data_IF_140568809950
#
_entry.id   IF_140568809950
#
_cell.length_a   1.000
_cell.length_b   1.000
_cell.length_c   1.000
_cell.angle_alpha   90.00
_cell.angle_beta   90.00
_cell.angle_gamma   90.00
#
_symmetry.space_group_name_H-M   'P 1'
#
loop_
_entity.id
_entity.type
_entity.pdbx_description
1 polymer ?
#
# COMPACT_ATOMS: atom_id res chain seq x y z
N UNK A 1 22.73 -13.45 1.71
CA UNK A 1 24.25 -14.01 2.34
C UNK A 1 23.80 -15.29 1.63
N UNK A 2 25.27 -16.41 1.91
CA UNK A 2 25.05 -17.57 1.16
C UNK A 2 25.04 -18.19 2.65
N UNK A 3 24.74 -19.56 2.75
CA UNK A 3 25.09 -20.52 3.96
C UNK A 3 24.13 -20.06 5.12
N UNK A 4 23.43 -19.24 4.76
CA UNK A 4 22.33 -18.61 5.89
C UNK A 4 21.78 -19.44 7.15
N UNK A 5 21.42 -18.98 8.15
CA UNK A 5 20.15 -19.53 9.28
C UNK A 5 20.04 -18.52 9.52
N UNK A 6 18.06 -18.86 9.36
CA UNK A 6 17.20 -17.99 10.12
C UNK A 6 16.91 -19.18 11.60
N UNK A 7 16.83 -18.19 12.82
CA UNK A 7 15.89 -19.54 13.87
C UNK A 7 14.91 -18.60 14.36
N UNK A 8 13.90 -18.58 14.40
CA UNK A 8 12.31 -18.75 15.04
C UNK A 8 11.64 -18.83 16.49
N UNK A 9 11.44 -18.95 16.84
CA UNK A 9 10.41 -18.64 18.37
C UNK A 9 9.34 -18.14 18.65
N UNK A 10 8.15 -18.62 18.32
CA UNK A 10 6.92 -17.95 17.74
C UNK A 10 6.62 -17.03 17.09
N UNK A 11 6.28 -15.69 17.32
CA UNK A 11 6.37 -14.75 16.18
C UNK A 11 7.59 -13.88 15.99
N UNK A 12 8.44 -14.61 16.63
CA UNK A 12 9.98 -13.48 16.58
C UNK A 12 11.09 -14.06 16.36
N UNK A 13 11.57 -13.46 15.33
CA UNK A 13 13.37 -14.16 14.67
C UNK A 13 13.97 -13.80 15.59
N UNK A 14 14.77 -14.92 16.24
CA UNK A 14 15.68 -15.09 17.31
C UNK A 14 17.32 -14.91 16.84
N UNK A 15 18.19 -15.56 15.45
CA UNK A 15 18.86 -15.68 14.82
C UNK A 15 18.64 -14.92 13.75
N UNK A 16 19.46 -14.75 12.84
CA UNK A 16 19.38 -14.44 11.51
C UNK A 16 21.16 -14.12 10.93
N UNK A 17 21.40 -14.76 10.37
CA UNK A 17 23.34 -14.88 10.29
C UNK A 17 23.69 -16.49 9.30
N UNK A 18 25.42 -16.04 9.32
CA UNK A 18 26.00 -17.57 8.83
C UNK A 18 25.74 -18.66 9.67
N UNK A 19 25.33 -19.94 9.10
CA UNK A 19 25.36 -20.86 10.26
C UNK A 19 26.17 -21.66 11.31
N UNK A 20 27.25 -20.87 10.74
CA UNK A 20 28.37 -21.29 11.83
C UNK A 20 28.42 -20.46 12.48
N UNK A 21 27.42 -19.82 13.04
CA UNK A 21 27.28 -18.76 13.93
C UNK A 21 25.88 -18.69 14.62
N UNK A 22 24.84 -20.13 14.13
CA UNK A 22 23.80 -20.44 14.60
C UNK A 22 24.25 -20.49 16.15
N UNK A 23 23.04 -20.04 16.95
CA UNK A 23 23.48 -20.87 18.72
C UNK A 23 22.97 -22.21 18.27
N UNK A 24 23.37 -23.32 19.39
CA UNK A 24 23.10 -24.66 19.26
C UNK A 24 21.33 -24.65 18.91
N UNK A 25 20.48 -25.36 18.35
CA UNK A 25 19.17 -25.70 18.30
C UNK A 25 19.17 -26.88 19.37
N UNK A 26 17.42 -26.96 19.96
CA UNK A 26 16.94 -27.72 20.58
C UNK A 26 17.26 -28.65 19.63
N UNK A 27 16.86 -30.29 20.45
CA UNK A 27 16.94 -31.61 19.87
C UNK A 27 15.81 -31.93 18.77
N UNK A 28 14.70 -31.35 19.25
CA UNK A 28 13.25 -31.24 18.88
C UNK A 28 13.02 -30.51 17.66
N UNK A 29 13.76 -29.25 17.25
CA UNK A 29 13.24 -28.49 16.22
C UNK A 29 13.48 -28.66 15.03
N UNK A 30 12.14 -28.30 14.59
CA UNK A 30 11.71 -28.24 12.88
C UNK A 30 13.02 -27.50 12.07
N UNK A 31 13.51 -28.52 11.39
CA UNK A 31 14.44 -27.87 9.98
C UNK A 31 13.73 -27.63 8.69
N UNK A 32 13.92 -26.90 8.18
CA UNK A 32 13.56 -26.11 7.12
C UNK A 32 14.89 -26.22 5.69
N UNK A 33 15.32 -27.29 4.96
CA UNK A 33 16.16 -26.58 3.86
C UNK A 33 15.86 -25.74 2.33
N UNK A 34 15.48 -24.71 2.64
CA UNK A 34 15.42 -23.92 1.31
C UNK A 34 16.71 -23.28 0.50
N UNK A 35 16.03 -22.80 -0.73
CA UNK A 35 16.82 -22.45 -1.96
C UNK A 35 17.65 -20.94 -1.64
N UNK A 36 16.32 -20.35 -1.10
CA UNK A 36 15.96 -18.71 -0.59
C UNK A 36 15.33 -18.53 0.53
N UNK A 37 15.60 -17.61 1.34
CA UNK A 37 14.87 -17.09 2.42
C UNK A 37 15.21 -15.80 2.26
N UNK A 38 13.92 -14.65 2.42
CA UNK A 38 13.97 -13.54 2.55
C UNK A 38 12.44 -13.29 3.34
N UNK A 39 12.52 -11.67 3.86
CA UNK A 39 11.23 -11.31 4.78
C UNK A 39 10.00 -11.08 3.79
N UNK A 40 8.82 -11.63 4.80
CA UNK A 40 7.50 -11.30 4.06
C UNK A 40 7.62 -10.05 3.28
N UNK A 41 6.91 -9.91 2.16
CA UNK A 41 6.74 -8.71 1.63
C UNK A 41 5.39 -7.93 2.09
N UNK A 42 5.59 -6.56 1.75
CA UNK A 42 4.29 -5.57 1.80
C UNK A 42 3.93 -4.76 0.54
N UNK A 43 2.72 -4.95 1.09
CA UNK A 43 2.32 -3.62 0.12
C UNK A 43 1.70 -2.29 0.73
N UNK A 44 1.85 -1.46 0.11
CA UNK A 44 1.84 -0.35 1.09
C UNK A 44 1.41 0.88 0.42
N UNK A 45 0.15 -0.11 -0.50
CA UNK A 45 -0.87 0.99 -1.21
C UNK A 45 -2.31 -0.17 -1.76
N UNK A 46 -2.68 -0.61 -0.79
CA UNK A 46 -3.96 -1.33 -1.20
C UNK A 46 -5.11 -0.68 -0.82
N UNK A 47 -5.92 -1.27 -1.34
CA UNK A 47 -7.21 -1.23 -0.77
C UNK A 47 -8.53 -2.31 -0.74
N UNK A 48 -8.73 -2.73 0.31
CA UNK A 48 -9.77 -3.74 0.56
C UNK A 48 -11.01 -2.84 0.27
N UNK A 49 -11.89 -2.95 -0.59
CA UNK A 49 -13.04 -2.22 -1.03
C UNK A 49 -14.53 -2.55 -1.34
N UNK A 50 -13.99 -4.98 -1.61
CA UNK A 50 -14.67 -5.39 -2.24
C UNK A 50 -15.58 -5.12 -3.51
N UNK A 51 -15.37 -4.70 -4.55
CA UNK A 51 -15.72 -3.96 -5.39
C UNK A 51 -15.26 -4.33 -6.55
N UNK A 52 -16.42 -5.07 -7.62
CA UNK A 52 -15.19 -5.69 -8.71
C UNK A 52 -15.44 -5.14 -10.22
N UNK A 53 -16.29 -3.85 -9.99
CA UNK A 53 -16.39 -3.31 -11.81
C UNK A 53 -15.45 -1.98 -11.53
N UNK A 54 -15.01 -1.26 -12.47
CA UNK A 54 -14.34 0.16 -12.69
C UNK A 54 -15.37 1.26 -12.40
N UNK A 55 -16.77 0.27 -12.27
CA UNK A 55 -17.69 1.75 -12.10
C UNK A 55 -18.06 2.06 -10.74
N UNK A 56 -16.89 3.50 -9.84
CA UNK A 56 -17.11 3.84 -8.65
C UNK A 56 -18.76 3.94 -7.62
N UNK A 57 -19.90 3.96 -8.17
CA UNK A 57 -20.98 4.21 -8.13
C UNK A 57 -21.29 2.87 -7.44
N UNK A 58 -20.92 1.84 -8.28
CA UNK A 58 -20.73 -0.09 -7.21
C UNK A 58 -20.86 0.39 -5.45
N UNK A 59 -19.96 1.79 -5.62
CA UNK A 59 -19.78 1.01 -3.93
C UNK A 59 -21.12 1.71 -3.23
N UNK A 60 -21.18 2.88 -3.51
CA UNK A 60 -22.47 3.56 -3.06
C UNK A 60 -24.06 2.66 -3.12
N UNK A 61 -23.83 1.23 -4.18
CA UNK A 61 -25.15 0.89 -4.42
C UNK A 61 -24.91 -0.56 -3.68
N UNK A 62 -23.93 -1.12 -3.25
CA UNK A 62 -23.18 -2.10 -2.30
C UNK A 62 -23.37 -2.00 -0.87
N UNK A 63 -24.02 -2.91 -0.23
CA UNK A 63 -24.15 -2.66 1.04
C UNK A 63 -22.60 -3.20 1.73
N UNK A 64 -22.00 -2.67 2.91
CA UNK A 64 -20.93 -2.55 3.43
C UNK A 64 -21.03 -4.49 3.96
N UNK A 65 -21.98 -5.24 4.47
CA UNK A 65 -21.44 -6.08 4.65
C UNK A 65 -21.06 -7.11 3.23
N UNK A 66 -21.61 -7.22 1.68
CA UNK A 66 -21.28 -7.71 0.67
C UNK A 66 -19.73 -7.41 0.39
N UNK A 67 -19.42 -6.07 0.49
CA UNK A 67 -18.04 -5.89 0.09
C UNK A 67 -16.99 -6.06 1.20
N UNK A 68 -17.87 -6.72 2.26
CA UNK A 68 -16.81 -7.05 3.39
C UNK A 68 -16.58 -8.79 3.74
N UNK A 69 -17.68 -9.09 3.37
CA UNK A 69 -17.51 -10.66 2.91
C UNK A 69 -16.66 -11.10 1.57
N UNK A 70 -16.64 -9.90 0.50
CA UNK A 70 -15.91 -10.10 -0.62
C UNK A 70 -14.33 -9.80 -0.45
N UNK A 71 -14.14 -9.06 0.18
CA UNK A 71 -12.67 -8.31 0.90
C UNK A 71 -11.46 -9.45 1.60
N UNK A 72 -12.79 -10.46 2.10
CA UNK A 72 -12.15 -11.24 3.06
C UNK A 72 -10.91 -12.31 2.05
N UNK A 73 -12.04 -13.06 0.82
CA UNK A 73 -11.02 -13.52 -0.08
C UNK A 73 -9.69 -12.70 -0.66
N UNK A 74 -10.05 -11.35 -0.79
CA UNK A 74 -8.32 -10.47 -0.85
C UNK A 74 -7.37 -10.61 -0.04
N UNK A 75 -8.04 -10.39 1.19
CA UNK A 75 -6.79 -10.42 2.33
C UNK A 75 -5.94 -12.12 2.24
N UNK A 76 -6.67 -13.03 2.13
CA UNK A 76 -6.08 -14.39 1.89
C UNK A 76 -5.34 -14.32 0.79
N UNK A 77 -5.93 -13.68 -0.77
CA UNK A 77 -5.07 -13.54 -1.93
C UNK A 77 -3.62 -12.99 -1.59
N UNK A 78 -3.35 -11.82 -0.99
CA UNK A 78 -2.68 -11.17 -1.09
C UNK A 78 -1.63 -12.20 -0.17
N UNK A 79 -1.57 -13.03 0.98
CA UNK A 79 -1.09 -13.61 2.11
C UNK A 79 -0.53 -14.70 1.03
N UNK A 80 -1.44 -15.15 0.63
CA UNK A 80 -0.86 -16.58 -0.67
C UNK A 80 -0.08 -15.78 -1.45
N UNK A 81 0.12 -14.57 -1.90
CA UNK A 81 1.07 -13.95 -2.73
C UNK A 81 2.15 -13.27 -2.19
N UNK A 82 2.51 -13.91 -0.82
CA UNK A 82 3.85 -13.80 -0.26
C UNK A 82 3.93 -12.11 0.59
N UNK A 83 2.66 -11.44 0.50
CA UNK A 83 2.59 -10.10 1.37
C UNK A 83 2.13 -10.75 2.58
N UNK A 84 2.86 -10.69 3.60
CA UNK A 84 2.59 -10.93 4.94
C UNK A 84 1.96 -9.56 6.03
N UNK A 85 2.31 -8.30 4.84
CA UNK A 85 1.57 -7.28 5.57
C UNK A 85 1.00 -6.19 4.60
N UNK A 86 -0.04 -5.47 4.84
CA UNK A 86 -0.38 -4.89 4.09
C UNK A 86 -0.97 -3.38 4.45
N UNK A 87 -0.23 -2.15 4.01
CA UNK A 87 -1.01 -0.67 4.31
C UNK A 87 -2.47 -0.50 3.45
N UNK A 88 -3.59 -0.49 4.12
CA UNK A 88 -4.65 -0.43 3.09
C UNK A 88 -5.06 1.21 3.63
N UNK A 89 -4.94 1.47 2.32
CA UNK A 89 -5.23 3.33 3.05
C UNK A 89 -6.47 3.85 2.37
N UNK A 90 -7.53 2.89 2.00
CA UNK A 90 -8.81 3.41 2.23
C UNK A 90 -9.28 2.17 1.73
N UNK A 91 -10.63 1.92 2.92
CA UNK A 91 -11.03 0.73 2.58
C UNK A 91 -11.41 -0.04 3.62
N UNK A 92 -11.67 -1.35 3.65
CA UNK A 92 -12.43 -2.07 5.24
C UNK A 92 -11.44 -2.87 5.84
N UNK A 93 -9.89 -2.36 5.23
CA UNK A 93 -8.76 -2.91 6.10
C UNK A 93 -8.79 -2.61 7.28
N UNK A 94 -9.24 -1.64 7.89
CA UNK A 94 -9.20 -1.23 9.37
C UNK A 94 -10.22 -2.25 10.05
N UNK A 95 -11.12 -2.50 9.58
CA UNK A 95 -12.24 -3.43 10.07
C UNK A 95 -11.61 -5.02 10.08
N UNK A 96 -10.98 -5.08 9.28
CA UNK A 96 -10.16 -6.75 8.58
C UNK A 96 -9.58 -6.88 9.30
N UNK A 97 -9.04 -6.04 9.63
CA UNK A 97 -7.25 -6.26 11.00
C UNK A 97 -7.60 -7.02 11.82
N UNK A 98 -8.55 -6.50 12.41
CA UNK A 98 -9.09 -7.28 13.71
C UNK A 98 -9.10 -8.62 13.41
N UNK A 99 -10.34 -9.02 12.68
CA UNK A 99 -10.34 -10.60 12.49
C UNK A 99 -9.35 -11.37 11.81
N UNK A 100 -8.43 -10.74 11.09
CA UNK A 100 -7.18 -11.45 10.62
C UNK A 100 -6.49 -11.46 11.92
N UNK A 101 -5.67 -10.86 12.83
CA UNK A 101 -5.26 -10.76 14.29
C UNK A 101 -6.01 -11.60 15.28
N UNK A 102 -7.11 -11.91 15.56
CA UNK A 102 -8.25 -12.80 16.25
C UNK A 102 -8.10 -14.44 15.44
N UNK A 103 -7.64 -14.45 14.20
CA UNK A 103 -7.30 -15.65 13.51
C UNK A 103 -9.11 -16.52 13.11
N UNK A 104 -9.64 -15.06 13.12
CA UNK A 104 -10.65 -16.20 12.20
C UNK A 104 -10.60 -16.02 11.33
N UNK A 105 -10.72 -15.06 10.31
CA UNK A 105 -10.04 -14.84 8.82
C UNK A 105 -8.43 -15.45 8.48
N UNK A 106 -7.81 -16.16 7.36
CA UNK A 106 -6.70 -15.82 7.06
C UNK A 106 -6.54 -14.34 6.61
N UNK A 107 -4.89 -13.81 6.52
CA UNK A 107 -4.81 -12.76 5.68
C UNK A 107 -3.32 -11.94 6.27
N UNK A 108 -3.11 -10.86 5.57
CA UNK A 108 -1.70 -10.37 6.25
C UNK A 108 -2.26 -9.37 7.37
N UNK A 109 -1.27 -8.89 8.13
CA UNK A 109 -0.99 -7.94 8.64
C UNK A 109 -1.82 -6.64 8.31
N UNK A 110 -2.81 -6.39 8.65
CA UNK A 110 -3.12 -4.99 7.83
C UNK A 110 -3.44 -3.75 8.73
N UNK A 111 -2.48 -2.95 8.00
CA UNK A 111 -2.27 -1.26 8.71
C UNK A 111 -3.37 -0.67 7.95
N UNK A 112 -4.60 -0.46 8.28
CA UNK A 112 -6.05 0.28 7.68
C UNK A 112 -5.67 2.14 8.19
N UNK A 113 -6.17 2.44 7.24
CA UNK A 113 -6.34 4.00 7.29
C UNK A 113 -7.73 4.60 7.43
N UNK A 114 -8.61 3.55 6.64
CA UNK A 114 -10.13 4.04 7.11
C UNK A 114 -10.27 4.17 6.09
N UNK A 115 -10.94 5.12 5.92
CA UNK A 115 -11.72 6.78 4.81
C UNK A 115 -10.23 7.43 4.66
N UNK A 116 -10.36 7.59 2.99
CA UNK A 116 -9.82 8.47 2.66
C UNK A 116 -10.45 10.08 3.14
N UNK A 117 -9.33 11.27 3.43
CA UNK A 117 -10.19 12.60 3.63
C UNK A 117 -10.14 13.28 2.39
N UNK A 118 -10.92 14.35 1.76
CA UNK A 118 -10.85 14.93 0.79
C UNK A 118 -11.69 15.79 0.94
N UNK A 119 -11.11 17.15 0.27
CA UNK A 119 -12.42 18.59 0.42
C UNK A 119 -13.37 17.98 -0.53
N UNK A 120 -14.78 18.72 -0.50
CA UNK A 120 -15.74 19.07 -1.33
C UNK A 120 -15.13 18.88 -2.71
N UNK A 121 -15.62 18.37 -3.67
CA UNK A 121 -15.31 17.96 -5.23
C UNK A 121 -13.57 17.88 -5.62
N UNK A 122 -13.09 17.45 -4.74
CA UNK A 122 -12.21 16.47 -4.66
C UNK A 122 -11.93 14.90 -5.12
N UNK A 123 -10.78 14.40 -4.90
CA UNK A 123 -10.42 12.75 -5.74
C UNK A 123 -11.57 12.14 -4.68
N UNK A 124 -11.58 11.94 -3.74
CA UNK A 124 -12.54 11.64 -3.14
C UNK A 124 -13.93 11.51 -2.97
N UNK A 125 -14.18 12.16 -3.41
CA UNK A 125 -15.83 12.67 -3.72
C UNK A 125 -16.48 12.29 -5.43
N UNK A 126 -17.65 11.63 -4.83
CA UNK A 126 -18.70 11.17 -5.70
C UNK A 126 -19.19 11.81 -6.28
N UNK A 127 -19.19 13.04 -7.48
CA UNK A 127 -19.67 14.32 -8.46
C UNK A 127 -21.03 13.75 -8.20
N UNK A 128 -21.29 12.73 -8.59
CA UNK A 128 -22.38 12.08 -9.47
C UNK A 128 -23.82 12.37 -8.23
N UNK A 129 -23.31 12.23 -7.09
CA UNK A 129 -24.40 12.14 -6.01
C UNK A 129 -24.34 13.49 -5.41
N UNK A 130 -24.97 14.01 -4.94
CA UNK A 130 -25.43 15.52 -3.76
C UNK A 130 -24.41 15.12 -2.65
N UNK A 131 -23.68 15.76 -2.08
CA UNK A 131 -22.88 16.22 -1.37
C UNK A 131 -23.64 15.68 0.36
N UNK A 132 -25.03 15.87 0.39
CA UNK A 132 -25.74 15.01 1.62
C UNK A 132 -25.67 14.17 1.13
N UNK A 133 -25.51 13.12 0.30
CA UNK A 133 -25.77 12.02 0.07
C UNK A 133 -24.30 11.02 0.47
N UNK A 134 -23.29 11.80 -0.25
CA UNK A 134 -21.92 11.87 0.21
C UNK A 134 -21.75 11.87 2.25
N UNK A 135 -21.73 13.19 2.68
CA UNK A 135 -22.11 12.59 3.99
C UNK A 135 -22.91 11.74 4.63
N UNK A 136 -23.98 11.40 4.38
CA UNK A 136 -24.70 9.87 4.47
C UNK A 136 -23.71 8.69 4.91
N UNK A 137 -24.09 8.64 3.46
CA UNK A 137 -22.36 7.46 3.48
C UNK A 137 -21.08 7.39 4.25
N UNK A 138 -20.40 8.61 4.36
CA UNK A 138 -19.77 8.46 5.64
C UNK A 138 -19.99 7.99 6.89
N UNK A 139 -21.20 8.60 6.79
CA UNK A 139 -21.66 8.33 8.73
C UNK A 139 -22.29 7.10 8.27
N UNK A 140 -22.55 6.15 7.61
CA UNK A 140 -22.70 5.13 7.55
C UNK A 140 -21.17 3.98 7.46
N UNK A 141 -20.21 4.37 6.95
CA UNK A 141 -19.20 3.50 7.24
C UNK A 141 -18.07 3.29 6.09
N UNK A 142 -18.99 3.79 4.96
CA UNK A 142 -18.33 3.35 3.80
C UNK A 142 -16.60 4.50 4.00
N UNK A 143 -15.98 4.43 3.14
CA UNK A 143 -14.20 4.84 3.50
C UNK A 143 -14.17 5.99 2.45
N UNK A 144 -15.21 7.37 2.50
CA UNK A 144 -14.81 8.35 1.69
C UNK A 144 -15.53 9.09 2.86
N UNK A 145 -14.62 10.35 2.96
CA UNK A 145 -14.96 11.67 4.02
C UNK A 145 -14.49 12.59 3.49
N UNK A 146 -15.37 13.74 2.95
CA UNK A 146 -15.39 14.78 2.72
C UNK A 146 -14.86 15.71 3.73
N UNK A 147 -14.35 16.94 3.54
CA UNK A 147 -13.90 17.76 5.30
C UNK A 147 -13.21 18.73 4.47
N UNK A 148 -14.03 19.93 4.74
CA UNK A 148 -13.93 21.42 4.29
C UNK A 148 -13.99 22.16 5.28
N UNK A 149 -12.53 22.58 5.79
CA UNK A 149 -12.16 23.71 6.19
C UNK A 149 -11.36 23.13 7.44
N UNK A 150 -10.70 23.73 8.18
CA UNK A 150 -9.63 23.61 9.31
C UNK A 150 -10.40 22.05 10.79
N UNK A 151 -11.66 22.96 10.79
CA UNK A 151 -12.33 21.69 12.16
C UNK A 151 -12.89 21.11 11.52
N UNK A 152 -13.29 20.45 9.89
CA UNK A 152 -13.77 19.36 9.63
C UNK A 152 -12.70 18.25 9.63
N UNK A 153 -11.46 19.05 9.14
CA UNK A 153 -10.46 17.85 8.76
C UNK A 153 -9.54 17.60 9.74
N UNK A 154 -10.22 18.31 11.09
CA UNK A 154 -9.94 17.81 12.51
C UNK A 154 -10.60 16.93 12.75
N UNK A 155 -11.83 16.95 12.54
CA UNK A 155 -12.84 16.00 12.98
C UNK A 155 -12.78 14.45 11.92
N UNK A 156 -12.26 14.97 10.69
CA UNK A 156 -11.56 13.76 9.78
C UNK A 156 -10.97 12.50 10.42
N UNK A 157 -9.77 13.63 10.59
CA UNK A 157 -8.47 12.50 11.17
C UNK A 157 -8.96 12.10 12.75
N UNK A 158 -9.57 12.65 13.32
CA UNK A 158 -10.36 11.78 14.65
C UNK A 158 -11.10 10.28 14.37
N UNK A 159 -12.07 10.56 13.22
CA UNK A 159 -13.28 9.89 13.38
C UNK A 159 -11.99 8.37 12.72
N UNK A 160 -10.67 8.71 12.05
CA UNK A 160 -10.02 7.71 11.54
C UNK A 160 -9.77 6.85 12.36
N UNK A 161 -9.18 7.84 13.62
CA UNK A 161 -8.36 7.43 14.70
C UNK A 161 -9.11 6.22 15.55
N UNK A 162 -10.69 6.94 16.15
CA UNK A 162 -11.58 6.46 16.46
C UNK A 162 -11.86 5.17 15.69
N UNK A 163 -11.26 4.67 14.37
CA UNK A 163 -11.75 3.19 14.04
C UNK A 163 -10.38 2.48 14.25
N UNK A 164 -9.51 3.23 14.90
CA UNK A 164 -8.17 2.60 15.15
C UNK A 164 -6.85 2.59 14.17
N UNK A 165 -6.89 3.72 12.83
CA UNK A 165 -6.51 3.75 12.29
C UNK A 165 -5.17 3.82 12.14
N UNK A 166 -3.74 3.24 11.37
CA UNK A 166 -2.59 3.02 11.97
C UNK A 166 -1.83 4.30 11.11
N UNK A 167 -2.54 4.73 9.65
CA UNK A 167 -1.79 5.78 8.70
C UNK A 167 -3.15 6.66 8.58
N UNK A 168 -3.12 7.70 8.29
CA UNK A 168 -4.22 9.09 7.78
C UNK A 168 -3.87 8.93 6.09
N UNK A 169 -4.99 9.10 5.58
CA UNK A 169 -4.78 8.99 4.21
C UNK A 169 -5.42 10.14 3.29
N UNK A 170 -5.15 11.23 2.54
CA UNK A 170 -5.38 12.21 2.04
C UNK A 170 -5.60 12.49 0.52
N UNK A 171 -6.47 13.21 -0.31
CA UNK A 171 -6.09 13.66 -1.38
C UNK A 171 -5.44 15.56 -1.53
N UNK A 172 -4.37 15.38 -1.89
CA UNK A 172 -3.70 16.46 -1.62
C UNK A 172 -3.66 17.29 -3.15
N UNK A 173 -3.99 16.00 -4.35
CA UNK A 173 -4.15 16.93 -5.63
C UNK A 173 -5.46 16.24 -6.21
N UNK A 174 -5.80 16.55 -7.48
CA UNK A 174 -7.00 16.00 -7.83
C UNK A 174 -6.54 14.34 -8.13
N UNK A 175 -7.62 13.00 -8.98
CA UNK A 175 -7.13 11.93 -9.32
C UNK A 175 -6.94 11.71 -10.72
N UNK A 176 -7.15 10.53 -11.31
CA UNK A 176 -7.28 10.12 -12.85
C UNK A 176 -9.19 9.77 -13.01
N UNK A 177 -9.03 9.02 -11.87
CA UNK A 177 -10.68 8.63 -12.02
C UNK A 177 -12.00 9.32 -11.63
N UNK A 178 -11.23 10.57 -11.16
CA UNK A 178 -12.70 11.43 -10.47
C UNK A 178 -12.79 12.51 -11.43
N UNK A 179 -14.18 12.72 -11.97
CA UNK A 179 -14.68 13.59 -13.05
C UNK A 179 -14.13 14.95 -13.02
N UNK A 180 -14.39 15.85 -11.92
CA UNK A 180 -14.55 17.42 -11.78
C UNK A 180 -12.71 17.94 -11.49
N UNK A 181 -12.67 16.83 -10.71
CA UNK A 181 -10.80 17.42 -10.12
C UNK A 181 -9.90 17.34 -12.02
N UNK A 182 -8.69 17.39 -11.12
CA UNK A 182 -7.61 17.63 -12.37
C UNK A 182 -6.02 16.99 -11.63
N UNK A 183 -5.65 16.29 -12.00
CA UNK A 183 -4.23 15.58 -10.98
C UNK A 183 -3.11 16.63 -11.23
N UNK A 184 -2.87 17.75 -12.13
CA UNK A 184 -2.13 18.64 -11.47
C UNK A 184 -2.91 19.90 -10.53
N UNK A 185 -4.23 20.14 -10.38
CA UNK A 185 -4.41 20.88 -9.07
C UNK A 185 -4.20 20.27 -7.82
N UNK A 186 -3.50 21.35 -6.96
CA UNK A 186 -3.48 20.65 -5.36
C UNK A 186 -5.04 20.63 -5.06
N UNK A 187 -4.94 19.52 -3.75
CA UNK A 187 -6.37 19.74 -3.14
C UNK A 187 -5.78 19.89 -1.88
N UNK A 188 -6.67 20.30 -0.85
CA UNK A 188 -6.87 21.63 -0.03
C UNK A 188 -6.03 22.19 0.31
N UNK A 189 -6.18 23.34 0.99
CA UNK A 189 -5.73 24.69 1.76
C UNK A 189 -4.33 24.12 2.14
N UNK A 190 -3.01 24.83 2.45
CA UNK A 190 -1.94 24.59 3.17
C UNK A 190 -2.69 24.50 4.66
N UNK A 191 -3.57 25.34 5.40
CA UNK A 191 -4.06 25.42 6.71
C UNK A 191 -4.50 23.85 6.69
N UNK A 192 -5.02 23.36 6.01
CA UNK A 192 -6.19 22.57 5.89
C UNK A 192 -5.11 21.55 6.04
N UNK A 193 -4.06 20.95 5.62
CA UNK A 193 -3.08 19.75 5.42
C UNK A 193 -1.92 20.24 6.30
N UNK A 194 -1.42 21.56 7.25
CA UNK A 194 -1.44 21.74 8.43
C UNK A 194 -1.83 20.92 9.36
N UNK A 195 -3.50 21.10 9.53
CA UNK A 195 -4.15 21.14 10.35
C UNK A 195 -4.29 19.07 10.40
N UNK A 196 -4.47 18.53 9.32
CA UNK A 196 -4.65 17.08 9.41
C UNK A 196 -2.77 16.53 9.39
N UNK A 197 -2.26 17.02 9.40
CA UNK A 197 -0.72 16.45 9.67
C UNK A 197 -0.95 16.44 11.59
N UNK A 198 -0.91 17.51 11.54
CA UNK A 198 -0.66 18.15 13.35
C UNK A 198 -1.78 17.23 14.09
N UNK A 199 -2.97 17.26 13.56
CA UNK A 199 -3.78 15.92 14.42
C UNK A 199 -3.35 14.57 14.17
N UNK A 200 -2.88 13.75 13.17
CA UNK A 200 -2.06 12.78 13.02
C UNK A 200 -0.99 12.72 13.85
N UNK A 201 -0.25 13.64 14.02
CA UNK A 201 1.06 13.14 14.65
C UNK A 201 1.28 13.60 16.44
N UNK A 202 0.02 14.27 16.85
CA UNK A 202 -0.36 14.17 17.90
C UNK A 202 -0.69 12.86 18.70
N UNK A 203 -1.26 11.99 17.43
CA UNK A 203 -1.86 10.36 17.54
C UNK A 203 -0.33 9.15 17.10
N UNK A 204 0.74 10.15 17.05
CA UNK A 204 1.49 9.02 16.23
C UNK A 204 1.44 8.44 15.32
N UNK A 205 0.70 9.01 14.27
CA UNK A 205 0.12 8.43 12.82
C UNK A 205 0.99 9.68 11.93
N UNK A 206 1.46 9.12 11.26
CA UNK A 206 1.82 9.57 10.00
C UNK A 206 0.78 9.72 8.64
N UNK A 207 0.46 10.76 7.62
CA UNK A 207 0.21 11.19 6.84
C UNK A 207 0.66 10.31 5.25
N UNK A 208 -0.06 10.10 4.35
CA UNK A 208 0.01 9.43 3.48
C UNK A 208 -1.09 10.74 2.28
N UNK A 209 0.02 10.92 1.55
CA UNK A 209 -0.67 12.08 0.47
C UNK A 209 -0.65 11.51 -0.82
N UNK A 210 -2.12 11.21 -1.56
CA UNK A 210 -2.64 11.08 -3.19
C UNK A 210 -1.96 12.45 -3.62
N UNK A 211 -0.79 12.14 -4.59
CA UNK A 211 -0.31 13.29 -4.99
C UNK A 211 0.16 13.10 -6.82
N UNK A 212 -0.67 13.60 -7.44
CA UNK A 212 -0.36 13.74 -8.72
C UNK A 212 0.50 14.82 -8.82
N UNK A 213 0.03 16.18 -9.21
CA UNK A 213 0.17 17.44 -9.86
C UNK A 213 1.45 17.38 -8.86
N UNK A 214 2.51 18.72 -9.22
CA UNK A 214 3.36 19.61 -8.07
C UNK A 214 2.83 20.13 -7.52
N UNK A 215 1.93 21.17 -7.54
CA UNK A 215 2.04 21.77 -6.52
C UNK A 215 1.33 20.60 -4.96
N UNK A 216 0.25 19.74 -5.92
CA UNK A 216 -0.15 18.83 -4.71
C UNK A 216 0.96 18.28 -3.69
N UNK A 217 1.92 17.65 -4.31
CA UNK A 217 3.41 17.33 -3.88
C UNK A 217 4.36 18.46 -2.84
N UNK A 218 4.34 19.39 -3.47
CA UNK A 218 5.12 20.32 -2.98
C UNK A 218 4.05 20.69 -1.12
N UNK A 219 3.14 21.08 -1.27
CA UNK A 219 1.97 21.21 -0.63
C UNK A 219 1.95 19.85 0.82
N UNK A 220 2.13 18.91 0.25
CA UNK A 220 2.04 17.63 1.18
C UNK A 220 3.19 17.60 1.74
N UNK A 221 4.25 17.72 1.20
CA UNK A 221 5.66 17.93 1.51
C UNK A 221 5.89 18.73 2.66
N UNK A 222 5.82 20.03 2.57
CA UNK A 222 6.00 21.28 3.13
C UNK A 222 5.13 20.94 4.60
N UNK A 223 3.66 20.70 4.43
CA UNK A 223 2.79 19.96 5.63
C UNK A 223 3.47 19.12 6.59
N UNK A 224 4.50 18.18 6.10
CA UNK A 224 4.94 17.07 6.87
C UNK A 224 3.75 15.75 6.36
N UNK A 225 3.69 15.65 5.18
CA UNK A 225 2.94 14.06 4.71
C UNK A 225 4.55 13.56 4.62
N UNK A 226 4.14 12.20 5.35
CA UNK A 226 5.38 11.21 5.30
C UNK A 226 5.32 10.44 4.52
N UNK A 227 4.48 10.22 3.55
CA UNK A 227 4.33 9.23 2.41
C UNK A 227 3.77 9.87 1.08
N UNK A 228 4.90 9.85 0.21
CA UNK A 228 4.25 10.93 -1.26
C UNK A 228 3.42 9.60 -1.97
N UNK A 229 2.16 9.14 -2.72
CA UNK A 229 1.35 8.24 -3.14
C UNK A 229 1.61 8.92 -4.88
N UNK A 230 1.90 7.70 -5.87
CA UNK A 230 2.21 7.94 -7.29
C UNK A 230 2.83 8.97 -7.15
N UNK A 231 3.34 10.45 -7.26
CA UNK A 231 4.38 11.17 -7.19
C UNK A 231 4.40 11.05 -8.60
N UNK A 232 3.14 11.46 -9.41
CA UNK A 232 3.76 11.55 -11.13
C UNK A 232 4.16 12.67 -11.77
N UNK A 233 4.12 14.36 -11.11
CA UNK A 233 4.99 14.79 -11.45
C UNK A 233 6.38 15.50 -10.69
N UNK A 234 6.70 14.64 -10.34
CA UNK A 234 8.08 14.67 -9.41
C UNK A 234 9.33 15.19 -10.40
N UNK A 235 9.72 16.58 -9.83
CA UNK A 235 11.10 17.42 -10.32
C UNK A 235 12.33 17.19 -9.34
N UNK A 236 13.20 17.34 -9.53
CA UNK A 236 14.35 17.90 -9.41
C UNK A 236 14.28 18.84 -7.65
N UNK A 237 13.13 20.07 -7.80
CA UNK A 237 12.94 20.45 -6.79
C UNK A 237 11.79 19.20 -5.16
N UNK A 238 10.71 19.13 -6.06
CA UNK A 238 10.33 17.74 -5.09
C UNK A 238 11.56 16.57 -5.02
N UNK A 239 12.14 16.12 -5.56
CA UNK A 239 13.03 15.37 -5.09
C UNK A 239 13.85 15.65 -4.19
N UNK A 240 14.69 16.76 -3.82
CA UNK A 240 15.14 17.34 -2.88
C UNK A 240 14.27 17.71 -1.62
N UNK A 241 13.18 18.09 -1.94
CA UNK A 241 12.00 18.27 -0.47
C UNK A 241 12.19 16.99 0.12
N UNK A 242 11.79 15.61 -0.68
CA UNK A 242 11.62 14.49 -0.24
C UNK A 242 12.32 13.62 1.06
N UNK A 243 14.03 13.85 -0.13
CA UNK A 243 14.91 13.73 0.50
C UNK A 243 15.33 14.29 2.14
N UNK A 244 14.98 15.73 2.20
CA UNK A 244 15.42 16.64 3.06
C UNK A 244 14.23 16.19 4.21
N UNK A 245 12.77 16.52 3.89
CA UNK A 245 12.04 15.61 4.20
C UNK A 245 11.52 13.88 5.27
N UNK A 246 12.76 13.30 4.60
CA UNK A 246 12.45 11.66 4.58
C UNK A 246 11.16 11.38 4.05
N UNK A 247 10.75 11.73 3.33
CA UNK A 247 9.33 11.66 2.90
C UNK A 247 9.62 10.09 1.84
N UNK A 248 8.68 8.93 2.39
CA UNK A 248 8.71 7.78 1.23
C UNK A 248 8.07 7.92 -0.14
N UNK A 249 8.64 7.85 -1.18
CA UNK A 249 7.48 7.88 -2.55
C UNK A 249 7.17 6.00 -2.54
N UNK A 250 5.74 5.80 -2.75
CA UNK A 250 5.05 5.17 -2.97
C UNK A 250 4.08 5.09 -4.30
N UNK A 251 5.40 4.24 -5.66
CA UNK A 251 4.91 5.22 -6.73
C UNK A 251 3.77 4.18 -7.35
N UNK A 252 3.17 3.17 -6.90
CA UNK A 252 2.21 2.51 -7.67
C UNK A 252 1.60 2.61 -8.94
N UNK A 253 3.10 1.59 -9.58
CA UNK A 253 3.47 1.99 -11.32
C UNK A 253 1.97 0.81 -11.56
N UNK A 254 1.89 -0.42 -11.06
CA UNK A 254 1.15 -1.55 -11.10
C UNK A 254 -0.39 -0.91 -11.93
N UNK A 255 -0.94 0.30 -10.87
CA UNK A 255 -2.85 0.49 -10.70
C UNK A 255 -2.74 1.11 -12.67
N UNK A 256 -1.52 2.33 -12.70
CA UNK A 256 -0.72 3.06 -14.03
C UNK A 256 -0.84 1.76 -15.53
N UNK A 257 0.04 1.19 -15.46
CA UNK A 257 0.13 -0.04 -16.52
C UNK A 257 -1.66 -0.83 -16.79
N UNK A 258 -2.39 -1.07 -16.01
CA UNK A 258 -3.43 -1.81 -15.55
C UNK A 258 -4.39 -1.27 -16.29
N UNK A 259 -4.74 0.21 -16.07
CA UNK A 259 -4.96 1.07 -16.31
C UNK A 259 -5.05 1.64 -18.38
N UNK A 260 -4.03 2.01 -18.10
CA UNK A 260 -3.07 1.97 -19.90
C UNK A 260 -3.31 0.80 -20.77
N UNK A 261 -3.08 -0.93 -20.04
CA UNK A 261 -3.52 -1.90 -20.44
C UNK A 261 -4.75 -2.70 -21.15
N UNK A 262 -5.82 -2.65 -19.93
CA UNK A 262 -7.13 -2.82 -19.75
C UNK A 262 -8.39 -1.56 -19.92
N UNK A 263 -8.12 -0.53 -19.37
CA UNK A 263 -9.32 0.58 -19.73
C UNK A 263 -10.09 0.54 -20.65
N UNK A 264 -9.60 0.44 -22.05
CA UNK A 264 -10.56 0.53 -23.21
C UNK A 264 -11.43 -0.73 -22.63
N UNK A 265 -11.25 -1.80 -22.30
CA UNK A 265 -12.19 -2.89 -22.12
C UNK A 265 -12.77 -3.28 -20.62
N UNK A 266 -12.60 -2.36 -20.14
CA UNK A 266 -13.47 -2.33 -18.92
C UNK A 266 -13.93 -1.12 -18.78
N UNK A 267 -14.33 -0.74 -19.62
CA UNK A 267 -15.27 0.91 -19.70
C UNK A 267 -15.01 2.00 -18.76
N UNK A 268 -13.59 2.12 -18.84
CA UNK A 268 -13.37 3.20 -18.03
C UNK A 268 -13.84 4.34 -18.56
N UNK A 269 -14.32 5.31 -17.70
CA UNK A 269 -14.73 6.51 -18.73
C UNK A 269 -13.84 7.09 -19.07
N UNK A 270 -14.06 7.47 -20.57
CA UNK A 270 -13.28 8.41 -21.69
C UNK A 270 -12.40 9.54 -20.99
N UNK A 271 -13.03 10.59 -20.30
CA UNK A 271 -12.39 11.32 -19.16
C UNK A 271 -11.06 11.04 -18.22
N UNK A 272 -11.44 10.04 -18.02
CA UNK A 272 -10.51 9.22 -17.12
C UNK A 272 -9.51 8.58 -17.69
N UNK A 273 -9.34 7.69 -18.86
CA UNK A 273 -8.98 7.58 -19.82
C UNK A 273 -7.46 8.36 -20.53
N UNK A 274 -8.20 9.11 -20.78
CA UNK A 274 -7.34 10.63 -21.39
C UNK A 274 -6.26 11.06 -20.10
N UNK A 275 -6.90 11.11 -18.94
CA UNK A 275 -5.95 11.08 -17.76
C UNK A 275 -4.65 10.64 -18.18
N UNK A 276 -5.19 8.85 -17.98
CA UNK A 276 -4.29 8.17 -17.63
C UNK A 276 -3.50 7.93 -18.78
N UNK A 277 -3.50 8.26 -20.18
CA UNK A 277 -2.60 7.78 -21.11
C UNK A 277 -1.43 9.50 -20.88
N UNK A 278 -1.98 10.20 -20.26
CA UNK A 278 -1.10 11.60 -20.68
C UNK A 278 -0.34 11.39 -19.26
N UNK A 279 -0.80 10.78 -18.50
CA UNK A 279 0.08 10.37 -17.07
C UNK A 279 1.05 9.38 -17.12
N UNK A 280 0.81 8.42 -18.21
CA UNK A 280 1.77 6.92 -18.00
C UNK A 280 3.45 7.21 -18.35
N UNK A 281 3.71 7.97 -19.44
CA UNK A 281 4.72 8.33 -19.06
C UNK A 281 5.50 9.31 -18.61
N UNK A 282 5.14 10.41 -18.32
CA UNK A 282 5.73 11.47 -17.38
C UNK A 282 5.72 10.55 -16.29
N UNK A 283 5.10 9.45 -15.52
CA UNK A 283 5.11 8.96 -14.11
C UNK A 283 6.00 8.12 -14.37
N UNK A 284 6.33 7.18 -15.49
CA UNK A 284 7.75 6.28 -15.52
C UNK A 284 9.23 7.45 -15.45
N UNK A 285 8.91 8.70 -15.95
CA UNK A 285 10.12 9.53 -15.99
C UNK A 285 10.40 10.15 -14.91
N UNK A 286 8.78 10.30 -13.49
CA UNK A 286 9.15 10.60 -12.83
C UNK A 286 9.54 9.68 -11.29
N UNK A 287 9.49 8.46 -11.55
CA UNK A 287 9.90 7.48 -11.06
C UNK A 287 11.46 7.24 -10.92
N UNK A 288 11.57 7.27 -12.35
CA UNK A 288 12.93 6.75 -12.53
C UNK A 288 13.81 8.10 -12.20
N UNK A 289 13.85 9.30 -11.88
CA UNK A 289 14.09 10.95 -11.59
C UNK A 289 14.23 10.29 -9.91
N UNK A 290 13.16 9.87 -9.21
CA UNK A 290 13.23 9.59 -7.62
C UNK A 290 14.40 8.37 -7.41
N UNK A 291 14.31 7.43 -8.41
CA UNK A 291 15.77 6.23 -8.33
C UNK A 291 16.61 6.58 -8.24
N UNK A 292 17.40 7.05 -9.25
CA UNK A 292 18.09 7.70 -9.87
C UNK A 292 19.00 9.00 -8.52
N UNK A 293 18.09 9.67 -7.95
CA UNK A 293 18.62 11.08 -6.68
C UNK A 293 18.48 9.91 -5.51
N UNK A 294 18.09 8.74 -5.50
CA UNK A 294 18.26 8.31 -4.21
C UNK A 294 17.26 8.44 -3.45
N UNK A 295 16.08 8.84 -3.45
CA UNK A 295 14.60 8.98 -2.82
C UNK A 295 14.10 7.57 -2.01
N UNK A 296 13.87 7.58 -0.85
CA UNK A 296 13.53 6.17 -0.42
C UNK A 296 12.00 5.52 -0.94
N UNK A 297 12.58 4.51 -1.54
CA UNK A 297 10.83 3.97 -2.09
C UNK A 297 10.50 3.03 -0.97
N UNK A 298 9.34 2.97 -0.89
CA UNK A 298 8.29 1.47 -0.86
C UNK A 298 7.47 1.29 -1.98
N UNK A 299 7.27 -0.41 -2.06
CA UNK A 299 6.19 -0.70 -2.53
C UNK A 299 4.99 -0.60 -2.62
N UNK A 300 4.07 0.07 -3.60
CA UNK A 300 2.69 -0.42 -3.04
C UNK A 300 1.94 -0.22 -4.80
N UNK A 301 0.75 -1.17 -4.58
CA UNK A 301 0.08 -1.07 -6.16
C UNK A 301 -0.97 -0.80 -6.51
N UNK A 302 -1.75 0.20 -5.64
CA UNK A 302 -3.34 0.46 -5.65
C UNK A 302 -3.98 -0.51 -6.16
N UNK A 303 -3.98 -1.19 -6.03
CA UNK A 303 -4.79 -2.73 -6.02
C UNK A 303 -6.10 -2.23 -5.41
N UNK A 304 -7.68 -2.40 -5.79
CA UNK A 304 -8.86 -2.07 -5.43
C UNK A 304 -9.82 -2.97 -5.92
N UNK A 305 -9.59 -3.87 -6.61
CA UNK A 305 -10.97 -4.45 -7.02
C UNK A 305 -10.73 -6.14 -6.86
N UNK A 306 -11.94 -6.51 -6.30
CA UNK A 306 -11.65 -8.31 -5.73
C UNK A 306 -12.46 -8.87 -6.12
N UNK A 307 -11.95 -9.90 -6.56
CA UNK A 307 -12.19 -11.10 -7.37
C UNK A 307 -10.88 -11.66 -8.78
N UNK A 308 -10.66 -12.56 -9.39
CA UNK A 308 -9.87 -13.33 -10.15
C UNK A 308 -10.78 -12.09 -11.62
N UNK A 309 -9.42 -12.03 -12.51
CA UNK A 309 -9.74 -11.39 -13.63
C UNK A 309 -10.17 -10.07 -13.75
N UNK A 310 -10.28 -9.38 -12.45
CA UNK A 310 -10.71 -7.76 -12.17
C UNK A 310 -9.38 -7.08 -12.66
N UNK A 311 -9.92 -5.59 -12.92
CA UNK A 311 -8.83 -4.92 -13.64
C UNK A 311 -7.73 -4.46 -12.22
N UNK A 312 -7.62 -4.39 -11.02
CA UNK A 312 -6.45 -4.59 -10.51
C UNK A 312 -6.87 -5.80 -9.04
N UNK A 313 -6.44 -6.34 -9.62
CA UNK A 313 -6.89 -7.96 -8.37
C UNK A 313 -5.57 -8.22 -7.65
N UNK A 314 -6.62 -8.50 -6.17
CA UNK A 314 -5.35 -8.78 -5.23
C UNK A 314 -4.43 -10.52 -5.06
N UNK A 315 -3.49 -10.22 -4.61
CA UNK A 315 -2.50 -11.85 -5.69
C UNK A 315 -1.37 -11.07 -6.34
N UNK A 316 -2.07 -9.82 -7.30
CA UNK A 316 -1.09 -9.69 -8.47
C UNK A 316 -0.11 -8.64 -7.71
N UNK A 317 0.25 -8.72 -6.51
CA UNK A 317 0.98 -7.40 -5.70
C UNK A 317 2.33 -7.14 -6.49
N UNK A 318 2.80 -8.37 -6.43
CA UNK A 318 4.23 -8.59 -6.26
C UNK A 318 4.23 -7.79 -7.96
N UNK A 319 3.77 -7.41 -9.32
CA UNK A 319 3.92 -7.36 -10.76
C UNK A 319 4.53 -5.39 -10.42
N UNK A 320 4.53 -5.18 -9.17
CA UNK A 320 4.74 -4.07 -8.89
C UNK A 320 6.77 -3.79 -9.06
N UNK A 321 7.35 -5.00 -8.62
CA UNK A 321 8.14 -5.24 -8.48
C UNK A 321 9.21 -5.51 -9.90
N UNK A 322 8.28 -5.60 -10.43
CA UNK A 322 8.84 -5.89 -12.34
C UNK A 322 8.94 -4.01 -12.62
N UNK A 323 7.74 -3.79 -12.38
CA UNK A 323 7.33 -2.31 -13.18
C UNK A 323 8.75 -1.19 -12.17
N UNK A 324 9.30 -1.61 -10.88
CA UNK A 324 10.31 -0.86 -10.55
C UNK A 324 12.12 -1.51 -10.68
N UNK A 325 11.66 -2.00 -11.26
CA UNK A 325 13.34 -2.38 -11.92
C UNK A 325 13.14 -1.89 -13.10
N UNK A 326 12.14 -2.23 -13.77
CA UNK A 326 11.81 -1.79 -15.36
C UNK A 326 11.82 0.26 -15.10
N UNK A 327 11.75 0.67 -14.42
CA UNK A 327 11.78 1.76 -13.73
C UNK A 327 13.55 1.96 -13.30
N UNK A 328 14.57 1.14 -13.15
CA UNK A 328 15.81 1.41 -12.87
C UNK A 328 16.47 0.81 -11.90
N UNK A 329 15.67 0.36 -10.86
CA UNK A 329 15.62 -0.17 -9.78
C UNK A 329 16.58 -1.59 -9.86
N UNK A 330 18.04 -1.69 -8.67
CA UNK A 330 18.32 -3.15 -8.67
C UNK A 330 17.56 -4.16 -8.72
N UNK A 331 17.22 -5.29 -8.62
CA UNK A 331 16.56 -6.23 -7.89
C UNK A 331 16.09 -6.13 -6.48
N UNK A 332 17.52 -6.28 -6.02
CA UNK A 332 17.86 -6.10 -4.32
C UNK A 332 17.18 -4.51 -3.85
N UNK A 333 17.51 -3.83 -4.64
CA UNK A 333 16.49 -2.46 -3.99
C UNK A 333 15.06 -2.53 -4.16
N UNK A 334 14.47 -3.41 -5.17
CA UNK A 334 12.92 -3.72 -5.62
C UNK A 334 12.46 -4.66 -4.25
N UNK A 335 12.97 -5.53 -4.21
CA UNK A 335 13.21 -6.50 -2.50
C UNK A 335 13.25 -5.30 -1.23
N UNK A 336 13.99 -4.63 -1.25
CA UNK A 336 13.99 -3.61 -0.24
C UNK A 336 12.82 -2.66 -0.20
N UNK A 337 12.61 -2.39 -1.03
CA UNK A 337 11.65 -1.54 -1.32
C UNK A 337 9.88 -2.03 -1.22
N UNK A 338 10.09 -3.51 -1.09
CA UNK A 338 8.79 -4.03 -0.52
C UNK A 338 9.20 -4.44 0.74
N UNK A 339 9.92 -4.60 1.91
CA UNK A 339 10.29 -5.00 2.75
C UNK A 339 10.93 -4.25 3.88
N UNK A 340 12.40 -4.04 3.51
CA UNK A 340 12.96 -3.49 4.81
C UNK A 340 12.50 -1.67 4.83
N UNK A 341 12.34 -1.41 3.71
CA UNK A 341 11.23 0.38 3.70
C UNK A 341 10.02 0.22 4.16
N UNK A 342 9.25 -0.66 3.87
CA UNK A 342 7.91 -0.92 3.95
C UNK A 342 7.55 -1.03 5.46
N UNK A 343 7.73 -1.29 6.09
CA UNK A 343 7.82 -0.86 7.50
C UNK A 343 7.92 0.56 8.25
N UNK A 344 8.46 1.49 7.33
CA UNK A 344 8.98 2.62 7.73
C UNK A 344 7.49 3.55 7.03
N UNK A 345 6.74 3.44 6.21
CA UNK A 345 5.69 4.18 5.76
C UNK A 345 4.67 4.08 6.56
N UNK A 346 4.97 3.30 8.41
CA UNK A 346 3.82 3.92 8.83
C UNK A 346 4.35 4.66 9.88
N UNK A 347 5.86 5.25 10.12
CA UNK A 347 6.31 5.72 10.97
C UNK A 347 6.47 5.19 12.23
N UNK A 348 6.27 6.01 13.51
CA UNK A 348 6.21 5.47 14.62
C UNK A 348 5.13 4.72 15.24
N UNK A 349 4.18 3.95 13.94
CA UNK A 349 3.52 2.84 13.94
C UNK A 349 4.38 1.61 13.46
N UNK A 350 5.20 1.75 13.05
CA UNK A 350 6.11 1.05 12.58
C UNK A 350 6.37 -0.42 12.99
N UNK A 351 5.96 -1.37 13.22
CA UNK A 351 6.43 -2.66 14.05
C UNK A 351 7.89 -2.87 13.53
N UNK A 352 8.57 -3.77 14.58
CA UNK A 352 9.99 -4.54 13.41
C UNK A 352 9.87 -5.48 12.74
N UNK A 353 9.58 -5.03 11.39
CA UNK A 353 9.19 -5.82 10.55
C UNK A 353 10.00 -5.73 9.37
N UNK A 354 9.83 -6.65 8.06
CA UNK A 354 10.69 -6.09 6.74
C UNK A 354 12.06 -6.98 6.66
N UNK A 355 12.51 -7.55 7.65
CA UNK A 355 13.74 -7.71 7.74
C UNK A 355 13.77 -9.11 8.98
N UNK A 356 14.87 -9.62 8.03
CA UNK A 356 15.46 -10.91 8.60
C UNK A 356 16.29 -10.41 9.58
N UNK A 357 15.97 -10.19 11.17
CA UNK A 357 17.00 -9.51 11.83
C UNK A 357 16.53 -10.44 13.59
N UNK A 358 17.04 -10.34 14.16
CA UNK A 358 17.02 -10.82 15.80
C UNK A 358 15.79 -9.79 16.28
N UNK A 359 14.75 -10.55 16.97
CA UNK A 359 14.12 -8.99 17.58
C UNK A 359 12.97 -8.50 16.51
N UNK A 360 12.93 -9.39 15.41
CA UNK A 360 11.72 -8.82 14.42
C UNK A 360 10.90 -9.66 14.38
N UNK A 361 9.76 -9.51 13.68
CA UNK A 361 8.12 -10.66 13.37
C UNK A 361 9.03 -11.45 12.16
N UNK A 362 8.58 -12.77 13.15
CA UNK A 362 8.84 -14.14 11.81
C UNK A 362 8.01 -14.00 11.11
N UNK A 363 7.72 -13.15 9.64
CA UNK A 363 7.56 -12.66 8.45
C UNK A 363 8.49 -13.16 7.53
N UNK A 364 8.27 -14.55 6.60
CA UNK A 364 9.64 -15.27 5.87
C UNK A 364 8.86 -15.99 5.05
N UNK A 365 9.36 -15.33 3.45
CA UNK A 365 9.22 -16.55 2.60
C UNK A 365 10.41 -17.19 2.37
N UNK A 366 10.35 -18.61 1.55
CA UNK A 366 11.24 -19.59 1.72
C UNK A 366 10.61 -19.31 -0.27
N UNK A 367 11.94 -19.32 -0.91
CA UNK A 367 11.62 -18.58 -2.25
C UNK A 367 12.40 -19.97 -3.21
N UNK A 368 12.20 -20.41 -4.16
CA UNK A 368 12.48 -21.60 -4.90
C UNK A 368 14.06 -21.30 -5.30
N UNK A 369 14.19 -20.25 -5.95
CA UNK A 369 14.95 -19.67 -6.71
C UNK A 369 15.47 -18.39 -6.51
N UNK A 370 16.71 -17.62 -6.66
CA UNK A 370 17.21 -16.35 -6.26
C UNK A 370 16.72 -15.17 -7.01
N UNK A 371 15.52 -14.40 -6.47
CA UNK A 371 15.03 -13.22 -7.16
C UNK A 371 15.72 -12.06 -7.62
N UNK A 372 17.21 -12.20 -7.36
CA UNK A 372 18.09 -10.88 -7.57
C UNK A 372 18.64 -11.11 -8.94
N UNK A 373 18.73 -12.43 -9.13
CA UNK A 373 18.63 -12.82 -10.81
C UNK A 373 17.82 -12.65 -11.97
N UNK A 374 16.57 -12.57 -11.20
CA UNK A 374 15.28 -12.46 -12.05
C UNK A 374 14.21 -12.54 -11.02
N UNK A 375 13.66 -11.14 -10.78
CA UNK A 375 12.65 -10.39 -10.01
C UNK A 375 11.32 -11.05 -9.93
N UNK A 376 10.60 -11.70 -11.58
CA UNK A 376 9.72 -11.90 -11.93
C UNK A 376 9.24 -13.42 -11.32
N UNK A 377 10.44 -14.12 -10.96
CA UNK A 377 10.40 -15.05 -10.10
C UNK A 377 9.42 -15.12 -8.87
N UNK A 378 9.25 -13.97 -8.10
CA UNK A 378 7.92 -13.51 -7.10
C UNK A 378 6.83 -13.58 -7.46
N UNK A 379 6.34 -13.23 -8.65
CA UNK A 379 5.07 -12.70 -9.33
C UNK A 379 4.27 -13.65 -9.08
N UNK A 380 4.65 -15.02 -8.94
CA UNK A 380 4.47 -16.69 -9.27
C UNK A 380 4.54 -17.32 -8.47
N UNK A 381 3.09 -17.33 -7.45
CA UNK A 381 2.69 -18.29 -6.30
C UNK A 381 3.68 -19.83 -6.25
N UNK A 382 3.23 -20.28 -6.86
CA UNK A 382 4.35 -21.68 -7.02
C UNK A 382 6.30 -21.30 -6.88
N UNK A 383 6.06 -20.11 -7.35
CA UNK A 383 7.81 -20.08 -6.92
C UNK A 383 7.88 -19.90 -5.14
N UNK A 384 6.77 -19.29 -4.66
CA UNK A 384 7.01 -19.34 -2.95
C UNK A 384 7.26 -20.57 -2.64
N UNK A 385 7.87 -21.30 -1.97
CA UNK A 385 7.91 -22.67 -1.52
C UNK A 385 7.03 -22.74 0.29
N UNK A 386 7.21 -21.56 0.55
CA UNK A 386 6.32 -21.64 1.82
C UNK A 386 6.68 -20.08 2.49
N UNK A 387 5.38 -19.39 3.20
CA UNK A 387 5.41 -18.51 3.46
C UNK A 387 4.92 -18.71 5.16
N UNK A 388 5.60 -18.09 6.21
CA UNK A 388 5.24 -17.93 6.89
C UNK A 388 5.03 -16.58 7.84
N UNK A 389 3.68 -16.22 8.51
CA UNK A 389 3.22 -15.19 8.99
C UNK A 389 3.28 -15.16 10.58
N UNK A 390 3.75 -14.23 11.42
CA UNK A 390 3.87 -14.95 13.13
C UNK A 390 4.67 -16.00 13.58
N UNK A 391 5.59 -16.46 12.41
CA UNK A 391 6.39 -17.75 12.69
C UNK A 391 5.71 -19.10 12.50
N UNK A 392 4.05 -18.86 11.61
CA UNK A 392 3.57 -20.41 11.66
C UNK A 392 3.85 -20.04 10.08
N UNK A 393 3.70 -21.48 9.56
CA UNK A 393 3.71 -21.74 7.98
C UNK A 393 1.97 -21.71 7.83
N UNK A 394 1.72 -20.46 6.47
CA UNK A 394 0.89 -20.70 6.46
C UNK A 394 0.00 -22.05 5.09
N UNK A 395 -1.28 -22.54 5.19
CA UNK A 395 -1.71 -23.27 3.98
C UNK A 395 -1.98 -22.58 3.00
N UNK A 396 -0.95 -23.23 1.82
CA UNK A 396 -1.53 -22.74 0.69
C UNK A 396 -1.93 -23.67 -0.12
N UNK A 397 -3.34 -22.82 -0.91
CA UNK A 397 -3.60 -23.50 -1.97
C UNK A 397 -2.85 -23.04 -3.33
N UNK A 398 -1.67 -23.70 -4.09
CA UNK A 398 -1.46 -23.54 -5.17
C UNK A 398 -2.91 -23.98 -6.06
N UNK A 399 -3.10 -23.11 -7.13
CA UNK A 399 -3.62 -23.65 -8.64
C UNK A 399 -2.90 -25.04 -9.00
#
# INVERSE_FOLDING_TARGET
MQNGCLMIEGPTITFAGPIENAPKAPADIRVHRVPVVMPGMWDCHGHFMGIRVTNVEDIAKTSLPVLTARAVADAKRALQAGFTSVRDLVGLGVHLARVVDEGTIPGPHIYGGGAMLSPTAGHGDLHMFPTSYMHTLAAAGYYFQLCDGVAECLRGVRNQLRLGAKVIKLCASGGVMSEVDHPVHQQFSDDELQAIVGEAARAERIVAAHCHGKPGIMAALRAGCGTIEHGSYLDEEAVDLMIQKKAILVPTRYILERLIAFGPKMNIPDYAYRKVLALGDQHKRSLQLAIRSGVRIALGTDIWSTGEGTIAPWGQNAQELVHLVDAGMRPLQAIEAATANAAMTLGPQAPKSGQLKAGYDADILAVRKDPRSDIAILTSPENLLTVWKSGQAIERSVP
#
